data_IF_187896186005
#
_entry.id   IF_187896186005
#
_cell.length_a   1.000
_cell.length_b   1.000
_cell.length_c   1.000
_cell.angle_alpha   90.00
_cell.angle_beta   90.00
_cell.angle_gamma   90.00
#
_symmetry.space_group_name_H-M   'P 1'
#
loop_
_entity.id
_entity.type
_entity.pdbx_description
1 polymer ?
#
# COMPACT_ATOMS: atom_id res chain seq x y z
N UNK A 1 5.04 0.39 24.22
CA UNK A 1 4.27 -0.04 23.12
C UNK A 1 5.31 -0.82 22.22
N UNK A 2 4.57 -1.82 21.77
CA UNK A 2 5.69 -2.36 20.73
C UNK A 2 6.09 -1.88 19.21
N UNK A 3 7.32 -1.98 19.11
CA UNK A 3 7.76 -1.39 17.82
C UNK A 3 7.67 -2.64 16.93
N UNK A 4 7.05 -2.39 15.68
CA UNK A 4 7.12 -3.26 14.30
C UNK A 4 7.97 -2.79 13.71
N UNK A 5 8.34 -3.75 12.25
CA UNK A 5 8.90 -3.15 11.27
C UNK A 5 8.19 -3.45 10.03
N UNK A 6 8.29 -2.38 9.18
CA UNK A 6 7.78 -1.68 8.34
C UNK A 6 9.10 -1.88 6.94
N UNK A 7 8.76 -2.42 5.85
CA UNK A 7 9.31 -2.18 4.55
C UNK A 7 8.87 -1.65 3.36
N UNK A 8 9.82 -0.87 2.81
CA UNK A 8 9.36 -0.65 1.40
C UNK A 8 10.15 -0.50 0.31
N UNK A 9 9.46 -0.87 -0.71
CA UNK A 9 10.57 -1.72 -1.63
C UNK A 9 10.38 -0.31 -2.77
N UNK A 10 12.00 -0.19 -3.24
CA UNK A 10 12.27 0.75 -4.36
C UNK A 10 13.86 0.25 -4.91
N UNK A 11 13.88 1.27 -5.95
CA UNK A 11 15.16 1.27 -6.47
C UNK A 11 15.67 2.37 -6.18
N UNK A 12 16.05 2.82 -5.15
CA UNK A 12 16.87 3.67 -4.11
C UNK A 12 17.17 3.65 -2.57
N UNK A 13 17.59 3.77 -1.85
CA UNK A 13 17.20 3.62 -0.13
C UNK A 13 16.70 5.24 0.01
N UNK A 14 16.07 5.46 0.91
CA UNK A 14 14.85 6.27 1.00
C UNK A 14 15.11 6.41 3.01
N UNK A 15 15.72 7.30 3.34
CA UNK A 15 15.71 7.69 4.71
C UNK A 15 15.10 8.39 5.12
N UNK A 16 14.09 9.23 4.35
CA UNK A 16 13.50 10.44 4.64
C UNK A 16 12.33 10.48 3.56
N UNK A 17 11.29 9.17 3.90
CA UNK A 17 9.86 9.10 3.19
C UNK A 17 9.44 10.37 2.56
N UNK A 18 8.39 10.66 1.58
CA UNK A 18 8.20 11.75 1.39
C UNK A 18 6.54 11.17 0.54
N UNK A 19 6.00 12.15 0.64
CA UNK A 19 4.60 11.69 -0.31
C UNK A 19 4.40 12.32 -1.41
N UNK A 20 4.75 11.64 -2.22
CA UNK A 20 4.67 12.25 -3.74
C UNK A 20 3.32 11.97 -4.78
N UNK A 21 3.13 13.33 -4.98
CA UNK A 21 1.94 13.36 -6.19
C UNK A 21 2.58 12.38 -7.43
N UNK A 22 2.21 11.65 -8.15
CA UNK A 22 2.67 11.46 -9.29
C UNK A 22 1.02 11.11 -10.69
N UNK A 23 1.21 11.31 -11.24
CA UNK A 23 -0.07 11.11 -12.66
C UNK A 23 -0.63 10.32 -12.27
N UNK A 24 -0.66 8.86 -11.65
CA UNK A 24 -1.27 8.30 -11.34
C UNK A 24 -1.23 7.54 -9.98
N UNK A 25 -2.72 7.68 -9.86
CA UNK A 25 -3.02 7.39 -7.69
C UNK A 25 -2.91 5.92 -7.51
N UNK A 26 -2.67 5.56 -6.48
CA UNK A 26 -3.00 3.97 -6.08
C UNK A 26 -3.70 3.71 -5.59
N UNK A 27 -4.24 2.58 -4.51
CA UNK A 27 -5.31 2.10 -4.00
C UNK A 27 -5.79 2.81 -2.93
N UNK A 28 -4.95 3.41 -2.92
CA UNK A 28 -5.89 4.46 -1.30
C UNK A 28 -4.98 5.84 -1.53
N UNK A 29 -5.13 5.89 -2.62
CA UNK A 29 -4.46 7.53 -3.19
C UNK A 29 -3.01 7.55 -3.00
N UNK A 30 -2.22 9.24 -3.48
CA UNK A 30 -1.01 9.38 -3.09
C UNK A 30 -0.56 9.00 -1.65
N UNK A 31 0.26 8.29 -1.17
CA UNK A 31 0.95 8.42 0.00
C UNK A 31 2.39 7.20 0.14
N UNK A 32 3.22 7.36 0.91
CA UNK A 32 4.15 6.21 0.88
C UNK A 32 3.81 5.02 1.38
N UNK A 33 3.98 3.92 0.42
CA UNK A 33 3.50 2.69 0.91
C UNK A 33 4.09 1.57 1.26
N UNK A 34 4.30 1.11 2.55
CA UNK A 34 4.91 0.08 3.02
C UNK A 34 4.01 -1.24 3.27
N UNK A 35 4.52 -2.47 3.66
CA UNK A 35 3.95 -3.78 3.93
C UNK A 35 4.94 -4.44 5.80
N UNK A 36 3.86 -4.86 6.46
CA UNK A 36 4.54 -6.04 7.24
C UNK A 36 5.21 -7.23 6.61
N UNK A 37 4.94 -7.59 5.31
CA UNK A 37 5.54 -8.88 4.71
C UNK A 37 6.95 -8.74 3.65
N UNK A 38 7.93 -8.70 4.53
CA UNK A 38 9.17 -8.21 3.46
C UNK A 38 9.05 -9.53 2.24
N UNK A 39 8.68 -10.26 1.96
CA UNK A 39 8.97 -10.87 0.86
C UNK A 39 8.49 -9.98 -0.17
N UNK A 40 7.14 -9.38 0.06
CA UNK A 40 5.85 -8.41 -1.06
C UNK A 40 7.09 -7.01 -1.05
N UNK A 41 7.79 -6.77 0.03
CA UNK A 41 8.70 -5.25 0.00
C UNK A 41 9.47 -5.85 -1.24
N UNK A 42 10.17 -6.90 -1.16
CA UNK A 42 11.33 -7.62 -2.06
C UNK A 42 11.21 -7.61 -3.53
N UNK A 43 9.69 -8.73 -3.80
CA UNK A 43 8.90 -7.72 -4.74
C UNK A 43 9.19 -7.12 -5.66
N UNK A 44 8.47 -5.80 -4.92
CA UNK A 44 8.58 -4.30 -5.33
C UNK A 44 9.40 -4.00 -5.46
N UNK A 45 10.91 -4.26 -4.62
CA UNK A 45 12.12 -3.23 -5.18
C UNK A 45 12.69 -4.83 -6.29
N UNK A 46 12.35 -5.75 -6.58
CA UNK A 46 12.95 -6.57 -7.79
C UNK A 46 12.43 -5.98 -8.92
N UNK A 47 11.01 -5.88 -8.61
CA UNK A 47 10.43 -5.39 -10.25
C UNK A 47 10.85 -3.70 -10.60
N UNK A 48 11.62 -2.97 -9.86
CA UNK A 48 11.77 -1.66 -10.11
C UNK A 48 13.17 -1.22 -10.83
N UNK A 49 14.13 -2.31 -10.48
CA UNK A 49 14.99 -2.75 -10.70
C UNK A 49 15.83 -3.63 -10.39
N UNK A 50 17.12 -4.04 -11.50
CA UNK A 50 17.84 -4.36 -11.13
C UNK A 50 18.95 -4.34 -9.54
N UNK A 51 18.87 -3.14 -9.31
CA UNK A 51 19.67 -2.58 -7.91
C UNK A 51 18.34 -2.56 -7.32
N UNK A 52 17.22 -3.01 -6.97
CA UNK A 52 16.35 -3.00 -5.57
C UNK A 52 16.49 -3.26 -4.87
N UNK A 53 15.74 -2.39 -3.70
CA UNK A 53 16.47 -1.97 -2.15
C UNK A 53 15.08 -2.02 -1.70
N UNK A 54 15.19 -3.01 -0.32
CA UNK A 54 14.69 -2.90 0.79
C UNK A 54 14.79 -2.13 1.43
N UNK A 55 13.75 -0.98 1.77
CA UNK A 55 13.92 -0.18 2.98
C UNK A 55 13.54 -0.96 4.33
N UNK A 56 14.04 -0.55 5.38
CA UNK A 56 13.15 -1.09 6.50
C UNK A 56 13.09 0.02 7.98
N UNK A 57 12.21 0.00 8.12
CA UNK A 57 11.86 1.36 9.08
C UNK A 57 10.99 0.40 10.68
N UNK A 58 11.57 1.12 11.64
CA UNK A 58 10.10 0.58 12.62
C UNK A 58 9.52 1.56 12.53
N UNK A 59 8.02 1.06 13.19
CA UNK A 59 7.43 1.88 12.95
C UNK A 59 6.64 2.19 14.53
N UNK A 60 6.04 2.71 15.09
CA UNK A 60 5.58 3.55 16.14
C UNK A 60 3.86 3.97 15.83
N UNK A 61 3.25 3.72 16.72
CA UNK A 61 1.63 4.18 16.29
C UNK A 61 1.33 5.25 17.05
N UNK A 62 0.38 6.05 16.18
CA UNK A 62 0.33 7.42 17.03
C UNK A 62 -1.31 7.54 17.49
N UNK A 63 -1.45 7.36 18.68
CA UNK A 63 -3.14 7.30 18.38
C UNK A 63 -4.35 8.76 18.19
N UNK A 64 -3.19 9.93 17.91
CA UNK A 64 -4.19 11.05 17.58
C UNK A 64 -4.22 11.10 16.13
N UNK A 65 -3.65 10.66 15.04
CA UNK A 65 -3.88 10.07 13.74
C UNK A 65 -5.13 9.57 13.42
N UNK A 66 -5.49 10.27 12.22
CA UNK A 66 -6.82 9.52 11.70
C UNK A 66 -6.07 8.14 11.29
N UNK A 67 -7.02 7.05 10.83
CA UNK A 67 -6.43 5.63 11.06
C UNK A 67 -7.93 4.99 9.97
N UNK A 68 -7.55 4.22 8.89
CA UNK A 68 -8.81 3.54 8.42
C UNK A 68 -8.02 2.28 7.59
N UNK A 69 -8.75 1.48 8.26
CA UNK A 69 -8.20 0.02 8.55
C UNK A 69 -9.14 -0.93 8.24
N UNK A 70 -8.38 -1.41 6.82
CA UNK A 70 -9.77 -2.70 6.26
C UNK A 70 -8.88 -4.24 6.60
N UNK A 71 -9.51 -5.19 7.24
CA UNK A 71 -9.05 -6.16 7.61
C UNK A 71 -9.27 -7.35 6.79
N UNK A 72 -9.67 -7.35 5.39
CA UNK A 72 -10.30 -8.11 4.70
C UNK A 72 -10.59 -7.16 3.69
N UNK A 73 -10.61 -7.55 1.86
CA UNK A 73 -11.44 -7.46 1.17
C UNK A 73 -12.90 -7.28 1.44
N UNK A 74 -13.74 -6.34 1.72
CA UNK A 74 -15.31 -5.98 1.73
C UNK A 74 -15.63 -4.95 0.97
N UNK A 75 -16.83 -4.92 0.63
CA UNK A 75 -17.62 -3.74 -0.30
C UNK A 75 -17.12 -1.89 0.86
N UNK A 76 -16.52 -2.04 0.98
CA UNK A 76 -15.96 -0.71 1.99
C UNK A 76 -14.95 -0.66 1.03
N UNK A 77 -14.15 -1.60 1.32
CA UNK A 77 -12.79 -1.53 0.41
C UNK A 77 -12.68 -1.72 -0.81
N UNK A 78 -13.22 -2.11 -1.53
CA UNK A 78 -13.61 -1.79 -2.67
C UNK A 78 -14.10 -0.33 -3.55
N UNK A 79 -15.40 0.23 -2.78
CA UNK A 79 -15.67 1.09 -2.88
C UNK A 79 -14.69 2.62 -2.63
N UNK A 80 -13.82 2.21 -1.66
CA UNK A 80 -12.73 3.53 -1.28
C UNK A 80 -11.52 3.01 -2.16
N UNK A 81 -11.32 1.89 -3.06
CA UNK A 81 -10.19 1.62 -3.94
C UNK A 81 -10.32 2.29 -4.34
N UNK A 82 -12.15 2.31 -5.38
CA UNK A 82 -12.16 2.41 -6.60
C UNK A 82 -12.39 3.90 -6.77
N UNK A 83 -13.00 4.83 -5.62
CA UNK A 83 -12.37 6.25 -5.62
C UNK A 83 -11.33 6.99 -5.62
N UNK A 84 -10.40 6.07 -4.56
CA UNK A 84 -9.10 6.67 -4.55
C UNK A 84 -8.12 6.58 -5.83
N UNK A 85 -8.60 5.53 -6.41
CA UNK A 85 -8.06 4.68 -8.03
C UNK A 85 -8.62 6.35 -9.30
N UNK A 86 -9.76 6.29 -8.94
CA UNK A 86 -10.82 7.61 -9.68
C UNK A 86 -10.47 8.95 -9.67
N UNK A 87 -9.30 9.30 -8.50
CA UNK A 87 -8.79 10.83 -7.85
C UNK A 87 -8.82 11.16 -6.80
N UNK A 88 -9.92 10.43 -6.00
CA UNK A 88 -10.40 10.78 -4.71
C UNK A 88 -9.17 11.13 -3.39
N UNK A 89 -8.80 12.53 -2.73
CA UNK A 89 -8.03 12.57 -2.60
C UNK A 89 -8.84 12.52 -0.65
N UNK A 90 -8.62 11.58 0.31
CA UNK A 90 -9.35 11.20 1.55
C UNK A 90 -8.41 12.02 2.86
N UNK A 91 -8.83 12.25 3.50
CA UNK A 91 -8.08 13.10 4.94
C UNK A 91 -7.68 12.29 5.83
N UNK A 92 -7.59 10.68 5.41
CA UNK A 92 -7.02 9.90 6.78
C UNK A 92 -5.30 9.95 6.67
N UNK A 93 -4.95 10.25 7.75
CA UNK A 93 -3.06 10.00 8.03
C UNK A 93 -2.62 8.41 7.35
N UNK A 94 -3.36 7.84 7.79
CA UNK A 94 -2.86 6.35 7.74
C UNK A 94 -3.81 5.28 6.95
N UNK A 95 -3.33 4.72 6.03
CA UNK A 95 -4.89 3.80 5.60
C UNK A 95 -4.07 1.83 5.37
N UNK A 96 -4.55 1.78 5.96
CA UNK A 96 -4.11 0.01 5.67
C UNK A 96 -5.38 -1.07 5.40
N UNK A 97 -5.07 -1.84 4.52
CA UNK A 97 -5.69 -2.87 4.38
C UNK A 97 -5.16 -3.68 2.90
N UNK A 98 -5.57 -4.82 2.76
CA UNK A 98 -5.48 -5.76 1.25
C UNK A 98 -4.92 -4.53 0.03
N UNK A 99 -3.62 -5.20 -0.46
CA UNK A 99 -3.36 -4.02 -1.67
C UNK A 99 -4.27 -5.24 -2.47
N UNK A 100 -4.30 -4.42 -3.66
CA UNK A 100 -4.81 -4.84 -5.37
C UNK A 100 -3.54 -5.24 -6.15
N UNK A 101 -3.53 -6.42 -5.77
CA UNK A 101 -2.35 -7.20 -6.47
C UNK A 101 -2.72 -7.11 -8.12
N UNK A 102 -1.62 -7.85 -8.70
CA UNK A 102 -1.49 -7.51 -10.59
C UNK A 102 -2.63 -8.17 -11.07
N UNK A 103 -3.70 -9.51 -10.06
CA UNK A 103 -4.74 -10.04 -10.81
C UNK A 103 -5.87 -9.43 -10.09
N UNK A 104 -6.05 -9.12 -8.49
CA UNK A 104 -6.99 -8.47 -8.20
C UNK A 104 -7.26 -6.73 -9.04
N UNK A 105 -5.87 -6.40 -9.18
CA UNK A 105 -6.38 -5.05 -10.04
C UNK A 105 -6.47 -4.97 -11.48
N UNK A 106 -6.85 -6.04 -12.25
CA UNK A 106 -7.33 -6.71 -13.45
C UNK A 106 -8.99 -6.80 -12.96
N UNK A 107 -9.09 -7.52 -12.34
CA UNK A 107 -10.67 -7.32 -11.81
C UNK A 107 -11.43 -6.50 -11.68
N UNK A 108 -10.75 -5.20 -10.72
CA UNK A 108 -10.91 -4.37 -10.11
C UNK A 108 -10.85 -3.20 -11.33
N UNK A 109 -10.28 -2.92 -12.11
CA UNK A 109 -10.34 -2.67 -13.11
C UNK A 109 -11.43 -2.56 -14.24
N UNK A 110 -11.51 -3.82 -14.74
CA UNK A 110 -12.62 -4.32 -15.25
C UNK A 110 -14.08 -3.57 -14.29
N UNK A 111 -13.77 -4.14 -13.12
CA UNK A 111 -15.10 -3.68 -12.56
C UNK A 111 -15.28 -1.97 -12.64
N UNK A 112 -14.06 -1.27 -12.36
CA UNK A 112 -14.56 -0.03 -12.84
C UNK A 112 -15.03 0.48 -13.70
N UNK A 113 -14.38 -0.49 -15.51
CA UNK A 113 -14.98 0.66 -16.43
C UNK A 113 -16.61 -0.43 -17.19
N UNK A 114 -16.90 -0.91 -15.93
CA UNK A 114 -18.30 -0.98 -16.26
C UNK A 114 -18.47 -2.72 -16.83
N UNK A 115 -17.29 -3.38 -16.96
CA UNK A 115 -16.75 -4.78 -18.11
C UNK A 115 -17.50 -6.21 -17.05
N UNK A 116 -17.22 -5.75 -15.87
CA UNK A 116 -18.33 -6.88 -15.13
C UNK A 116 -18.72 -6.12 -13.95
N UNK A 117 -19.24 -6.94 -13.32
CA UNK A 117 -20.88 -6.49 -12.10
C UNK A 117 -19.61 -6.56 -10.69
N UNK A 118 -20.29 -6.03 -10.16
CA UNK A 118 -19.62 -6.15 -8.54
C UNK A 118 -19.47 -8.11 -8.19
N UNK A 119 -21.22 -8.33 -8.27
CA UNK A 119 -20.81 -10.19 -8.12
C UNK A 119 -20.05 -10.20 -8.80
N UNK A 120 -19.45 -10.50 -9.61
CA UNK A 120 -18.91 -10.81 -10.83
C UNK A 120 -17.36 -10.86 -9.98
N UNK A 121 -17.27 -9.62 -9.65
CA UNK A 121 -16.05 -8.94 -9.40
C UNK A 121 -15.59 -10.24 -8.23
N UNK A 122 -16.75 -9.97 -6.58
CA UNK A 122 -16.51 -10.63 -6.03
C UNK A 122 -15.90 -12.45 -6.05
N UNK A 123 -16.72 -13.26 -7.35
CA UNK A 123 -16.85 -13.99 -7.48
C UNK A 123 -15.37 -14.69 -7.96
N UNK A 124 -14.72 -13.78 -8.82
CA UNK A 124 -13.82 -13.87 -9.67
C UNK A 124 -12.56 -13.59 -7.93
N UNK A 125 -12.51 -13.65 -7.34
CA UNK A 125 -11.76 -12.80 -6.18
C UNK A 125 -11.60 -13.74 -4.49
N UNK A 126 -12.94 -14.51 -4.57
CA UNK A 126 -12.97 -14.97 -3.48
C UNK A 126 -12.11 -15.61 -3.29
N UNK A 127 -11.20 -16.43 -3.84
CA UNK A 127 -10.22 -17.54 -3.46
C UNK A 127 -8.80 -16.70 -3.19
N UNK A 128 -8.93 -15.60 -3.45
CA UNK A 128 -7.58 -14.20 -3.17
C UNK A 128 -7.14 -14.03 -1.97
N UNK A 129 -6.17 -14.03 -2.03
CA UNK A 129 -5.50 -13.71 -0.32
C UNK A 129 -4.57 -12.32 -0.55
N UNK A 130 -4.74 -11.62 -0.73
CA UNK A 130 -3.54 -10.63 -0.98
C UNK A 130 -2.97 -10.10 0.32
N UNK A 131 -1.43 -9.85 0.45
CA UNK A 131 -0.99 -9.15 1.28
C UNK A 131 -1.43 -7.86 1.70
N UNK A 132 -1.40 -7.25 2.73
CA UNK A 132 -1.46 -5.99 3.53
C UNK A 132 -0.49 -5.23 3.09
N UNK A 133 -1.28 -3.76 3.23
CA UNK A 133 -0.32 -2.76 2.66
C UNK A 133 -0.95 -1.81 3.72
N UNK A 134 0.43 -0.88 3.91
CA UNK A 134 0.10 0.27 4.83
C UNK A 134 0.52 1.63 4.72
N UNK A 135 -0.40 2.83 4.19
CA UNK A 135 -0.25 3.88 3.18
C UNK A 135 0.00 5.27 4.45
N UNK A 136 0.69 5.94 4.29
CA UNK A 136 0.97 7.75 5.25
C UNK A 136 1.44 8.70 4.02
N UNK A 137 -0.23 8.95 4.60
CA UNK A 137 -0.18 10.13 3.84
C UNK A 137 -0.56 11.93 4.38
N UNK A 138 -0.12 11.91 5.33
CA UNK A 138 0.57 13.31 5.99
C UNK A 138 2.08 12.82 6.92
N UNK A 139 2.59 14.45 6.78
CA UNK A 139 3.94 14.71 7.47
C UNK A 139 3.74 13.93 8.63
N UNK A 140 2.84 14.03 9.70
CA UNK A 140 2.40 13.72 10.89
C UNK A 140 2.56 12.23 10.71
N UNK A 141 1.85 11.26 9.93
CA UNK A 141 1.97 10.27 10.12
C UNK A 141 3.67 9.50 9.31
N UNK A 142 4.33 9.70 8.57
CA UNK A 142 5.79 9.87 8.27
C UNK A 142 6.87 9.76 9.62
N UNK A 143 6.51 10.77 10.44
CA UNK A 143 6.82 10.95 12.27
C UNK A 143 6.76 9.66 12.70
N UNK A 144 5.90 8.61 12.24
CA UNK A 144 5.61 6.90 13.27
C UNK A 144 6.89 6.05 12.42
N UNK A 145 7.35 6.98 11.66
CA UNK A 145 8.40 5.86 10.60
C UNK A 145 9.91 5.60 11.32
N UNK A 146 11.03 5.67 11.45
CA UNK A 146 12.23 5.86 11.89
C UNK A 146 12.56 4.66 11.03
N UNK A 147 14.08 5.60 9.97
CA UNK A 147 14.30 4.53 9.07
C UNK A 147 15.87 3.63 9.70
N UNK A 148 15.67 2.72 9.29
CA UNK A 148 16.62 1.63 10.05
C UNK A 148 17.60 0.96 9.21
N UNK A 149 17.86 0.91 8.44
CA UNK A 149 18.33 0.30 7.12
C UNK A 149 17.83 0.05 5.92
N UNK A 150 18.89 -0.18 5.03
CA UNK A 150 18.32 -0.69 3.71
C UNK A 150 19.27 -1.59 3.30
N UNK A 151 18.51 -2.62 2.50
CA UNK A 151 18.99 -4.35 1.63
C UNK A 151 18.99 -4.30 0.89
N UNK A 152 19.71 -4.33 -0.06
CA UNK A 152 20.36 -4.64 -1.52
C UNK A 152 19.31 -5.78 -2.27
N UNK A 153 18.68 -5.97 -2.70
CA UNK A 153 18.24 -7.33 -3.32
C UNK A 153 18.88 -7.76 -4.60
N UNK A 154 18.90 -8.99 -5.45
CA UNK A 154 19.97 -9.66 -6.08
C UNK A 154 21.19 -9.31 -6.40
N UNK A 155 21.22 -9.75 -5.05
CA UNK A 155 23.16 -9.98 -4.92
C UNK A 155 23.27 -10.88 -5.53
#
# INVERSE_FOLDING_TARGET
>A
MDKILLYHGSNTEVMFPEIRKTKYTKDFSWGFYCTNNYEQAYKWADRKSKKGIVNVYSYISNDELKVLKFDKMTDEWLDFIGKCRAGYVHDYDIVEGPMADDTIYNYLQNYLDGKISRVAFWELVKFKYPTHQISFHSLKALDCLKFERSEQVNE
#
